data_IF_670939049842
#
_entry.id   IF_670939049842
#
_cell.length_a   1.000
_cell.length_b   1.000
_cell.length_c   1.000
_cell.angle_alpha   90.00
_cell.angle_beta   90.00
_cell.angle_gamma   90.00
#
_symmetry.space_group_name_H-M   'P 1'
#
loop_
_entity.id
_entity.type
_entity.pdbx_description
1 polymer ?
#
# COMPACT_ATOMS: atom_id res chain seq x y z
N UNK A 1 -8.69 -2.56 -17.99
CA UNK A 1 -10.31 -2.46 -17.85
C UNK A 1 -11.12 -3.37 -16.97
N UNK A 2 -11.77 -2.14 -15.93
CA UNK A 2 -13.13 -3.02 -15.37
C UNK A 2 -14.77 -3.33 -16.26
N UNK A 3 -15.00 -4.43 -16.36
CA UNK A 3 -16.17 -4.76 -17.10
C UNK A 3 -17.09 -4.53 -16.27
N UNK A 4 -17.93 -3.74 -16.62
CA UNK A 4 -19.65 -3.19 -15.51
C UNK A 4 -19.40 -2.48 -14.76
N UNK A 5 -17.79 -1.60 -14.56
CA UNK A 5 -17.89 -0.42 -13.54
C UNK A 5 -19.14 0.65 -13.10
N UNK A 6 -19.96 1.16 -14.55
CA UNK A 6 -21.25 2.00 -13.99
C UNK A 6 -22.50 0.88 -13.41
N UNK A 7 -22.64 -0.40 -14.05
CA UNK A 7 -23.14 -1.41 -13.39
C UNK A 7 -23.75 -1.49 -11.89
N UNK A 8 -22.31 -1.35 -11.55
CA UNK A 8 -21.38 -1.77 -10.02
C UNK A 8 -22.29 -0.19 -9.51
N UNK A 9 -21.19 0.80 -9.83
CA UNK A 9 -22.01 2.22 -9.20
C UNK A 9 -23.09 2.57 -9.17
N UNK A 10 -24.29 2.32 -10.06
CA UNK A 10 -25.66 2.67 -9.61
C UNK A 10 -26.36 0.91 -8.83
N UNK A 11 -25.59 -0.71 -8.80
CA UNK A 11 -26.21 -1.79 -7.98
C UNK A 11 -26.25 -0.69 -6.54
N UNK A 12 -25.35 -0.41 -6.26
CA UNK A 12 -24.46 0.01 -4.83
C UNK A 12 -25.30 1.62 -4.37
N UNK A 13 -26.08 2.01 -5.81
CA UNK A 13 -26.68 3.33 -5.24
C UNK A 13 -25.93 5.06 -5.03
N UNK A 14 -24.67 4.75 -5.91
CA UNK A 14 -23.96 6.10 -5.63
C UNK A 14 -24.23 7.21 -5.99
N UNK A 15 -24.14 7.77 -5.24
CA UNK A 15 -24.41 9.68 -5.57
C UNK A 15 -24.25 10.06 -6.85
N UNK A 16 -22.50 10.13 -7.08
CA UNK A 16 -21.78 10.52 -8.03
C UNK A 16 -21.04 9.26 -8.76
N UNK A 17 -22.36 8.40 -9.94
CA UNK A 17 -21.70 7.40 -10.95
C UNK A 17 -20.65 8.12 -11.49
N UNK A 18 -20.51 9.15 -11.64
CA UNK A 18 -19.29 9.19 -12.75
C UNK A 18 -18.03 8.86 -11.90
N UNK A 19 -17.70 9.83 -10.41
CA UNK A 19 -16.55 9.41 -9.67
C UNK A 19 -16.36 8.04 -9.52
N UNK A 20 -17.73 7.36 -8.90
CA UNK A 20 -17.46 6.05 -8.02
C UNK A 20 -17.14 5.27 -9.37
N UNK A 21 -17.53 5.72 -10.65
CA UNK A 21 -16.44 4.99 -11.66
C UNK A 21 -15.04 4.84 -12.24
N UNK A 22 -14.89 6.32 -11.68
CA UNK A 22 -13.03 6.60 -12.02
C UNK A 22 -12.51 6.02 -11.31
N UNK A 23 -13.53 5.63 -9.70
CA UNK A 23 -12.73 5.25 -9.01
C UNK A 23 -12.51 3.78 -9.26
N UNK A 24 -13.51 3.18 -9.41
CA UNK A 24 -13.16 2.00 -9.56
C UNK A 24 -12.17 1.20 -11.02
N UNK A 25 -11.95 2.13 -11.91
CA UNK A 25 -10.84 1.87 -12.68
C UNK A 25 -9.90 1.90 -11.91
N UNK A 26 -9.85 2.92 -10.93
CA UNK A 26 -8.43 3.15 -10.33
C UNK A 26 -7.83 2.62 -9.56
N UNK A 27 -9.36 1.96 -8.91
CA UNK A 27 -9.10 0.56 -7.82
C UNK A 27 -8.95 -0.68 -8.19
N UNK A 28 -9.08 -0.89 -9.73
CA UNK A 28 -8.80 -2.09 -10.48
C UNK A 28 -7.37 -2.59 -10.65
N UNK A 29 -6.76 -0.96 -10.91
CA UNK A 29 -5.70 -1.00 -11.60
C UNK A 29 -4.71 -1.49 -10.20
N UNK A 30 -4.95 -1.04 -9.28
CA UNK A 30 -3.96 -1.22 -7.57
C UNK A 30 -4.56 -2.80 -6.98
N UNK A 31 -5.58 -3.91 -8.07
CA UNK A 31 -5.52 -5.29 -7.52
C UNK A 31 -4.11 -6.09 -7.82
N UNK A 32 -3.26 -5.82 -9.01
CA UNK A 32 -2.48 -6.72 -9.32
C UNK A 32 -1.05 -6.24 -8.42
N UNK A 33 -1.18 -4.86 -7.72
CA UNK A 33 0.21 -4.67 -6.91
C UNK A 33 -0.24 -5.07 -5.49
N UNK A 34 -2.12 -5.47 -5.03
CA UNK A 34 -2.20 -5.47 -3.86
C UNK A 34 -2.22 -7.51 -3.33
N UNK A 35 -2.48 -7.69 -5.16
CA UNK A 35 -2.56 -9.62 -5.20
C UNK A 35 -0.68 -10.01 -4.48
N UNK A 36 0.34 -9.14 -5.44
CA UNK A 36 1.33 -9.63 -5.73
C UNK A 36 1.78 -9.57 -4.26
N UNK A 37 2.04 -8.20 -3.39
CA UNK A 37 2.20 -7.78 -1.56
C UNK A 37 1.84 -8.51 -1.05
N UNK A 38 0.60 -8.72 -1.01
CA UNK A 38 -0.64 -10.08 -0.20
C UNK A 38 0.06 -11.57 -0.50
N UNK A 39 0.42 -11.73 -1.55
CA UNK A 39 1.17 -13.04 -1.46
C UNK A 39 2.16 -13.04 -1.03
N UNK A 40 3.30 -12.40 -1.28
CA UNK A 40 4.57 -12.38 -0.83
C UNK A 40 4.56 -11.96 0.48
N UNK A 41 3.68 -10.96 1.39
CA UNK A 41 3.76 -10.76 3.02
C UNK A 41 3.43 -12.46 3.44
N UNK A 42 2.76 -13.04 3.01
CA UNK A 42 2.41 -14.22 3.10
C UNK A 42 3.12 -15.61 3.46
N UNK A 43 4.08 -15.37 2.38
CA UNK A 43 5.43 -16.05 2.23
C UNK A 43 6.06 -16.08 2.59
N UNK A 44 6.19 -14.80 3.09
CA UNK A 44 7.90 -14.16 3.84
C UNK A 44 7.35 -14.33 5.41
N UNK A 45 5.96 -14.05 5.96
CA UNK A 45 5.81 -14.49 7.09
C UNK A 45 5.80 -15.57 7.65
N UNK A 46 5.12 -16.55 6.66
CA UNK A 46 5.09 -17.75 7.16
C UNK A 46 6.67 -18.48 7.07
N UNK A 47 7.68 -18.01 6.46
CA UNK A 47 8.93 -18.38 6.96
C UNK A 47 9.28 -17.63 8.24
N UNK A 48 8.90 -16.82 8.67
CA UNK A 48 9.36 -16.12 9.88
C UNK A 48 9.92 -14.85 9.47
N UNK A 49 9.71 -14.44 8.70
CA UNK A 49 10.32 -12.94 7.96
C UNK A 49 9.75 -12.07 8.06
N UNK A 50 9.05 -11.41 9.24
CA UNK A 50 8.09 -10.77 9.53
C UNK A 50 8.39 -9.50 9.55
N UNK A 51 9.64 -9.32 9.57
CA UNK A 51 10.63 -8.02 9.60
C UNK A 51 10.15 -6.94 8.24
N UNK A 52 10.51 -7.21 7.15
CA UNK A 52 10.55 -6.41 6.07
C UNK A 52 8.89 -6.29 5.58
N UNK A 53 8.15 -7.43 5.20
CA UNK A 53 6.70 -7.02 5.55
C UNK A 53 6.65 -5.99 5.85
N UNK A 54 6.49 -5.90 7.64
CA UNK A 54 6.35 -4.66 8.10
C UNK A 54 6.56 -3.67 7.71
N UNK A 55 8.00 -3.45 7.62
CA UNK A 55 8.73 -1.83 6.94
C UNK A 55 8.25 -1.48 5.81
N UNK A 56 7.94 -2.64 4.97
CA UNK A 56 7.06 -2.21 3.75
C UNK A 56 5.63 -1.68 3.71
N UNK A 57 5.13 -2.06 4.65
CA UNK A 57 3.89 -1.47 5.19
C UNK A 57 4.10 0.15 5.71
N UNK A 58 4.67 0.41 6.80
CA UNK A 58 5.09 1.25 7.26
C UNK A 58 5.37 2.16 6.35
N UNK A 59 6.64 2.22 5.29
CA UNK A 59 7.03 2.84 4.54
C UNK A 59 6.00 3.13 3.31
N UNK A 60 5.55 2.42 2.80
CA UNK A 60 4.14 2.68 1.85
C UNK A 60 2.96 3.50 2.42
N UNK A 61 2.68 3.33 3.93
CA UNK A 61 1.59 4.24 4.43
C UNK A 61 2.05 6.16 4.97
N UNK A 62 3.09 5.36 5.39
CA UNK A 62 3.92 6.78 6.42
C UNK A 62 4.82 7.75 5.32
N UNK A 63 5.31 6.75 4.40
CA UNK A 63 6.34 7.60 3.39
C UNK A 63 6.09 7.92 2.04
N UNK A 64 4.56 7.52 1.67
CA UNK A 64 4.19 7.55 0.39
C UNK A 64 2.81 7.76 0.25
N UNK A 65 2.09 7.15 0.94
CA UNK A 65 0.20 7.60 0.65
C UNK A 65 0.34 8.53 1.73
N UNK A 66 0.86 9.09 2.82
CA UNK A 66 0.32 10.17 3.81
C UNK A 66 0.99 11.41 2.56
N UNK A 67 2.29 11.59 2.78
CA UNK A 67 2.72 12.72 1.22
C UNK A 67 2.11 13.24 0.40
N UNK A 68 1.81 11.94 -0.19
CA UNK A 68 1.15 11.88 -1.80
C UNK A 68 -0.49 12.41 -1.15
N UNK A 69 -1.16 11.97 -0.52
CA UNK A 69 -2.25 11.99 -0.08
C UNK A 69 -2.39 13.58 0.57
N UNK A 70 -1.68 13.99 1.16
CA UNK A 70 -1.52 15.53 1.73
C UNK A 70 -1.47 16.74 0.64
N UNK A 71 -0.95 16.06 -0.70
CA UNK A 71 -0.78 17.13 -1.64
C UNK A 71 -2.47 17.47 -2.24
N UNK A 72 -3.31 16.47 -1.77
CA UNK A 72 -4.56 16.73 -2.37
C UNK A 72 -5.40 17.76 -1.48
N UNK A 73 -4.80 18.47 -0.55
CA UNK A 73 -5.18 18.96 0.53
C UNK A 73 -5.52 20.82 -0.33
N UNK A 74 -6.25 21.73 0.14
CA UNK A 74 -6.20 23.07 -0.42
C UNK A 74 -4.72 23.63 0.02
N UNK A 75 -4.42 24.62 -0.86
CA UNK A 75 -2.95 25.26 -0.69
C UNK A 75 -3.34 26.11 0.80
N UNK A 76 -4.73 26.17 1.34
CA UNK A 76 -4.95 27.15 2.73
C UNK A 76 -4.77 26.28 3.62
N UNK A 77 -4.54 25.28 3.75
CA UNK A 77 -4.24 24.54 4.88
C UNK A 77 -3.03 24.37 5.60
N UNK A 78 -2.60 24.73 6.59
CA UNK A 78 -1.10 25.10 7.24
C UNK A 78 -1.13 24.03 8.50
N UNK A 79 -0.18 23.54 8.47
CA UNK A 79 0.22 22.40 9.63
C UNK A 79 0.99 22.88 10.59
N UNK A 80 0.86 23.06 11.60
CA UNK A 80 1.74 23.42 12.75
C UNK A 80 2.20 22.77 13.71
N UNK A 81 3.77 22.17 13.34
CA UNK A 81 4.42 21.09 14.23
C UNK A 81 5.81 20.96 14.44
N UNK A 82 6.34 21.16 15.95
CA UNK A 82 7.59 21.49 16.41
C UNK A 82 8.21 22.62 16.42
N UNK A 83 6.80 23.59 16.26
CA UNK A 83 6.83 24.98 15.67
C UNK A 83 7.41 25.37 14.40
N UNK A 84 7.59 24.89 13.57
CA UNK A 84 7.34 24.97 12.15
C UNK A 84 6.04 24.55 11.57
N UNK A 85 5.98 25.42 10.44
CA UNK A 85 4.29 25.63 9.85
C UNK A 85 4.99 25.43 8.55
N UNK A 86 4.73 24.74 7.66
CA UNK A 86 4.71 24.48 6.10
C UNK A 86 2.69 23.80 5.48
N UNK A 87 2.73 24.40 4.66
CA UNK A 87 1.34 23.71 3.41
C UNK A 87 2.09 23.02 2.66
N UNK A 88 1.52 21.58 3.24
CA UNK A 88 1.88 20.74 2.01
C UNK A 88 0.42 20.51 0.29
N UNK A 89 -0.35 21.04 0.90
CA UNK A 89 -1.61 21.11 -0.05
C UNK A 89 -1.13 21.75 -1.14
N UNK A 90 -1.65 21.38 -2.48
CA UNK A 90 -1.70 21.95 -3.58
C UNK A 90 -2.65 21.97 -4.52
N UNK A 91 -3.57 21.60 -3.63
CA UNK A 91 -5.10 21.53 -4.34
C UNK A 91 -5.21 20.88 -5.31
N UNK A 92 -4.99 19.45 -5.50
CA UNK A 92 -5.13 18.12 -6.52
C UNK A 92 -6.14 17.39 -6.37
N UNK A 93 -6.48 17.54 -4.94
CA UNK A 93 -8.16 17.62 -4.37
C UNK A 93 -7.78 15.78 -4.66
N UNK A 94 -8.57 14.87 -5.27
CA UNK A 94 -9.43 13.58 -5.30
C UNK A 94 -8.64 12.88 -6.10
N UNK A 95 -7.27 13.30 -7.16
CA UNK A 95 -6.48 12.85 -8.31
C UNK A 95 -5.57 12.12 -6.98
N UNK A 96 -5.20 13.23 -6.22
CA UNK A 96 -4.10 13.11 -5.36
C UNK A 96 -4.16 12.17 -4.48
N UNK A 97 -5.49 11.83 -4.31
CA UNK A 97 -5.76 10.86 -3.09
C UNK A 97 -5.85 9.17 -3.68
N UNK A 98 -6.10 9.10 -5.23
CA UNK A 98 -5.91 7.64 -5.83
C UNK A 98 -4.66 7.69 -6.29
N UNK A 99 -3.66 8.68 -6.24
CA UNK A 99 -2.42 8.46 -6.76
C UNK A 99 -1.63 7.87 -5.94
N UNK A 100 -1.99 8.27 -4.73
CA UNK A 100 -1.08 7.81 -3.40
C UNK A 100 -1.68 6.31 -2.98
N UNK A 101 -2.82 5.92 -3.05
CA UNK A 101 -3.34 4.43 -3.12
C UNK A 101 -2.35 3.58 -3.92
N UNK A 102 -2.43 3.95 -5.32
CA UNK A 102 -1.77 2.96 -6.34
C UNK A 102 -0.07 3.27 -5.87
N UNK A 103 0.84 4.36 -5.63
CA UNK A 103 1.85 4.02 -5.01
C UNK A 103 2.24 3.83 -3.29
N UNK A 104 1.56 3.42 -2.72
CA UNK A 104 1.25 2.94 -1.99
C UNK A 104 1.55 1.77 -2.36
N UNK A 105 0.32 0.67 -2.50
CA UNK A 105 0.61 -0.52 -2.77
C UNK A 105 1.17 -0.97 -3.70
N UNK A 106 1.79 -0.04 -5.08
CA UNK A 106 2.82 -1.11 -5.61
C UNK A 106 3.91 -0.78 -5.05
N UNK A 107 4.66 0.23 -3.97
CA UNK A 107 5.99 0.30 -3.26
C UNK A 107 5.77 -0.84 -2.34
N UNK A 108 4.97 -1.26 -1.72
CA UNK A 108 4.78 -2.30 -1.12
C UNK A 108 5.04 -3.93 -1.94
N UNK A 109 4.61 -3.92 -2.67
CA UNK A 109 4.30 -4.84 -3.88
C UNK A 109 5.91 -5.06 -4.22
N UNK A 110 7.00 -3.69 -4.66
CA UNK A 110 8.19 -3.76 -4.87
C UNK A 110 9.12 -4.17 -3.99
N UNK A 111 8.75 -3.69 -2.67
CA UNK A 111 9.79 -3.85 -1.64
C UNK A 111 9.36 -5.64 -1.11
N UNK A 112 8.36 -6.05 -1.12
CA UNK A 112 8.36 -7.52 -0.46
C UNK A 112 8.85 -8.01 -2.18
N UNK A 113 8.78 -7.85 -3.20
CA UNK A 113 9.32 -8.74 -4.56
C UNK A 113 10.56 -8.72 -4.52
N UNK A 114 11.23 -7.48 -4.27
CA UNK A 114 12.80 -7.54 -3.86
C UNK A 114 13.16 -8.56 -3.19
N UNK A 115 12.57 -8.36 -1.55
CA UNK A 115 12.98 -9.11 -0.92
C UNK A 115 13.25 -10.80 -0.81
N UNK A 116 11.76 -10.82 -1.55
CA UNK A 116 11.47 -12.00 -1.54
C UNK A 116 12.73 -12.93 -3.03
N UNK A 117 12.69 -12.35 -4.01
CA UNK A 117 13.70 -12.58 -4.84
C UNK A 117 14.95 -12.06 -4.48
N UNK A 118 15.59 -11.85 -3.40
CA UNK A 118 16.68 -12.01 -2.67
C UNK A 118 17.30 -13.35 -2.11
N UNK A 119 16.28 -14.06 -2.22
CA UNK A 119 16.28 -15.41 -1.18
C UNK A 119 16.84 -15.35 0.27
N UNK A 120 16.96 -14.25 0.87
CA UNK A 120 17.45 -13.97 2.24
C UNK A 120 16.96 -14.32 3.06
N UNK A 121 15.54 -15.00 2.84
CA UNK A 121 14.34 -15.06 3.42
C UNK A 121 14.32 -16.53 4.03
N UNK A 122 15.20 -17.35 2.77
CA UNK A 122 14.99 -18.42 3.15
C UNK A 122 16.52 -19.01 4.41
N UNK A 123 17.31 -17.96 4.42
CA UNK A 123 18.14 -18.32 5.54
C UNK A 123 17.35 -18.01 6.84
N UNK A 124 17.02 -16.91 6.92
CA UNK A 124 15.54 -17.22 8.30
C UNK A 124 14.74 -18.30 8.43
N UNK A 125 14.11 -18.81 7.43
CA UNK A 125 13.19 -19.57 7.55
C UNK A 125 14.16 -20.92 7.61
N UNK A 126 15.56 -21.54 7.73
CA UNK A 126 16.52 -22.63 8.13
C UNK A 126 16.81 -21.92 9.81
N UNK A 127 16.54 -20.34 9.88
CA UNK A 127 17.72 -20.61 11.18
C UNK A 127 15.82 -20.35 12.63
N UNK A 128 15.08 -20.63 11.44
CA UNK A 128 13.88 -20.90 12.30
C UNK A 128 13.60 -22.50 12.84
N UNK A 129 13.84 -23.37 11.75
CA UNK A 129 13.89 -24.53 11.92
C UNK A 129 14.65 -25.26 12.52
N UNK A 130 16.00 -24.77 12.70
CA UNK A 130 17.12 -25.39 13.77
C UNK A 130 16.70 -24.86 14.77
N UNK A 131 16.29 -23.29 15.31
CA UNK A 131 16.12 -23.18 16.60
C UNK A 131 14.44 -24.25 17.60
N UNK A 132 13.40 -24.59 16.72
CA UNK A 132 13.16 -25.34 17.02
C UNK A 132 13.43 -26.56 17.37
N UNK A 133 14.07 -27.30 16.51
CA UNK A 133 15.00 -29.04 16.75
C UNK A 133 16.14 -28.60 18.04
N UNK A 134 16.26 -26.90 18.01
CA UNK A 134 17.13 -27.26 19.23
C UNK A 134 16.66 -27.17 20.62
N UNK A 135 15.41 -26.66 20.53
CA UNK A 135 14.37 -26.93 22.15
C UNK A 135 13.48 -27.65 22.14
N UNK A 136 13.80 -28.56 21.23
CA UNK A 136 12.99 -30.36 21.40
C UNK A 136 13.98 -31.52 22.18
N UNK A 137 15.31 -31.43 22.50
CA UNK A 137 16.02 -32.26 22.93
C UNK A 137 16.17 -31.44 24.44
#
# INVERSE_FOLDING_TARGET
>A
VVLGARQLAVLFGAEDVALTVQFIHLFGATIAGFAVSRTLQGALRGAGDTRVPFYATLAGNYLIRLPVAALALPTEVAFVAFGYSFVPGVGLGLSAVFVAVLADIYTRAAINWIRYRSNRWKAVGRAGVARARAGSD
#
